data_IF_613537882855
#
_entry.id   IF_613537882855
#
_cell.length_a   1.000
_cell.length_b   1.000
_cell.length_c   1.000
_cell.angle_alpha   90.00
_cell.angle_beta   90.00
_cell.angle_gamma   90.00
#
_symmetry.space_group_name_H-M   'P 1'
#
loop_
_entity.id
_entity.type
_entity.pdbx_description
1 polymer ?
#
# COMPACT_ATOMS: atom_id res chain seq x y z
N UNK A 1 8.95 -2.89 -2.54
CA UNK A 1 8.10 -3.58 -3.67
C UNK A 1 6.71 -3.17 -3.93
N UNK A 2 6.46 -2.76 -5.29
CA UNK A 2 5.75 -1.78 -5.96
C UNK A 2 4.75 -2.53 -6.90
N UNK A 3 3.58 -2.76 -7.18
CA UNK A 3 3.06 -3.02 -7.98
C UNK A 3 1.82 -1.96 -8.25
N UNK A 4 1.62 -1.93 -9.48
CA UNK A 4 0.58 -0.92 -10.08
C UNK A 4 -0.60 -1.67 -10.95
N UNK A 5 -1.77 -1.06 -10.40
CA UNK A 5 -3.16 -2.17 -10.75
C UNK A 5 -4.07 -0.48 -11.48
N UNK A 6 -4.33 -1.02 -12.73
CA UNK A 6 -5.31 -0.09 -13.52
C UNK A 6 -6.81 -0.66 -12.94
N UNK A 7 -7.60 0.18 -12.29
CA UNK A 7 -8.97 0.20 -12.18
C UNK A 7 -9.98 1.51 -12.38
N UNK A 8 -10.67 1.44 -13.29
CA UNK A 8 -11.55 2.13 -13.74
C UNK A 8 -11.06 3.34 -14.16
N UNK A 9 -10.00 3.57 -15.03
CA UNK A 9 -9.37 4.53 -15.77
C UNK A 9 -8.49 5.33 -14.33
N UNK A 10 -8.26 4.59 -13.41
CA UNK A 10 -7.22 4.96 -12.50
C UNK A 10 -6.19 4.12 -12.28
N UNK A 11 -4.49 4.61 -11.63
CA UNK A 11 -3.93 4.06 -11.64
C UNK A 11 -3.68 3.66 -10.29
N UNK A 12 -3.81 2.69 -9.16
CA UNK A 12 -3.51 1.76 -8.09
C UNK A 12 -2.04 1.69 -7.32
N UNK A 13 -1.18 1.88 -7.29
CA UNK A 13 -0.20 1.77 -6.88
C UNK A 13 0.02 1.24 -5.30
N UNK A 14 0.16 0.12 -5.16
CA UNK A 14 0.68 -0.10 -3.67
C UNK A 14 2.06 -0.49 -3.70
N UNK A 15 2.82 -0.07 -2.91
CA UNK A 15 4.04 -0.19 -2.63
C UNK A 15 3.86 -0.31 -1.21
N UNK A 16 4.98 -1.64 -1.02
CA UNK A 16 5.56 -2.58 0.51
C UNK A 16 6.76 -2.12 1.15
N UNK A 17 6.54 -1.36 2.11
CA UNK A 17 7.59 -0.99 2.98
C UNK A 17 7.30 -1.87 4.15
N UNK A 18 8.76 -2.38 4.06
CA UNK A 18 9.31 -3.95 5.21
C UNK A 18 9.50 -3.04 6.48
N UNK A 19 9.16 -3.68 7.61
CA UNK A 19 9.16 -2.60 9.02
C UNK A 19 10.11 -3.41 9.58
N UNK A 20 11.30 -2.82 10.25
CA UNK A 20 12.66 -3.81 10.42
C UNK A 20 12.22 -3.45 12.25
N UNK A 21 12.38 -4.42 12.86
CA UNK A 21 13.04 -3.67 14.07
C UNK A 21 14.69 -3.98 14.14
N UNK A 22 15.25 -2.67 14.96
CA UNK A 22 16.56 -2.55 14.56
C UNK A 22 16.68 -3.03 16.64
N UNK A 23 16.87 -3.99 16.44
CA UNK A 23 17.07 -5.16 17.89
C UNK A 23 19.22 -5.10 17.88
N UNK A 24 20.23 -4.16 17.95
CA UNK A 24 21.26 -4.00 18.37
C UNK A 24 22.27 -4.78 17.62
N UNK A 25 22.39 -5.41 16.14
CA UNK A 25 22.61 -6.51 15.75
C UNK A 25 23.01 -6.54 14.57
N UNK A 26 23.79 -6.35 13.45
CA UNK A 26 23.78 -6.51 11.95
C UNK A 26 23.52 -8.42 11.88
N UNK A 27 22.22 -8.19 12.25
CA UNK A 27 21.56 -9.97 11.36
C UNK A 27 20.59 -9.57 10.25
N UNK A 28 20.33 -9.70 9.18
CA UNK A 28 19.46 -9.53 8.20
C UNK A 28 18.48 -10.55 8.44
N UNK A 29 17.67 -9.93 9.55
CA UNK A 29 16.21 -10.62 9.66
C UNK A 29 15.39 -10.83 8.66
N UNK A 30 14.71 -11.38 8.49
CA UNK A 30 13.60 -11.08 7.43
C UNK A 30 12.41 -10.15 8.37
N UNK A 31 12.04 -9.18 7.44
CA UNK A 31 10.72 -8.21 7.89
C UNK A 31 10.40 -8.15 9.19
N UNK A 32 10.02 -7.89 10.01
CA UNK A 32 8.67 -8.00 11.09
C UNK A 32 7.60 -7.90 10.42
N UNK A 33 7.41 -7.49 9.25
CA UNK A 33 6.26 -7.31 8.52
C UNK A 33 6.16 -6.30 7.29
N UNK A 34 5.01 -5.88 6.76
CA UNK A 34 5.05 -4.95 5.70
C UNK A 34 3.69 -4.13 5.88
N UNK A 35 4.27 -2.81 5.92
CA UNK A 35 3.35 -1.55 5.35
C UNK A 35 2.73 -1.44 3.79
N UNK A 36 1.57 -1.53 3.60
CA UNK A 36 1.14 -0.93 2.01
C UNK A 36 0.89 0.38 2.12
N UNK A 37 1.76 1.38 1.35
CA UNK A 37 1.37 2.46 0.82
C UNK A 37 0.80 2.50 -0.53
N UNK A 38 -0.46 2.94 -0.13
CA UNK A 38 -1.27 2.68 -1.77
C UNK A 38 -1.15 4.46 -2.09
N UNK A 39 -0.75 4.46 -3.34
CA UNK A 39 -1.16 5.95 -4.28
C UNK A 39 -1.97 5.86 -5.36
N UNK A 40 -2.94 6.45 -5.31
CA UNK A 40 -4.28 6.91 -6.47
C UNK A 40 -3.88 7.68 -7.01
N UNK A 41 -3.90 7.49 -8.50
CA UNK A 41 -4.01 8.58 -9.63
C UNK A 41 -4.84 8.39 -10.65
N UNK A 42 -5.17 9.49 -11.60
CA UNK A 42 -5.96 9.28 -12.65
C UNK A 42 -4.68 8.29 -13.45
N UNK A 43 -5.32 7.29 -14.69
CA UNK A 43 -4.07 7.07 -15.77
C UNK A 43 -3.51 7.95 -16.57
N UNK A 44 -2.52 8.07 -16.40
CA UNK A 44 -1.68 9.11 -17.13
C UNK A 44 -1.67 10.29 -16.62
N UNK A 45 -2.14 10.57 -15.37
CA UNK A 45 -2.17 11.77 -14.31
C UNK A 45 -0.57 11.73 -13.82
N UNK A 46 0.31 13.42 -14.10
CA UNK A 46 1.66 13.41 -12.95
C UNK A 46 1.42 13.31 -11.41
N UNK A 47 0.19 14.07 -10.74
CA UNK A 47 0.02 13.97 -9.59
C UNK A 47 -1.28 13.14 -8.98
N UNK A 48 -1.07 12.66 -7.63
CA UNK A 48 -1.80 11.84 -7.01
C UNK A 48 -3.11 12.21 -6.92
N UNK A 49 -4.43 11.61 -7.19
CA UNK A 49 -5.54 12.54 -6.53
C UNK A 49 -5.35 11.95 -5.39
N UNK A 50 -5.00 11.72 -3.89
CA UNK A 50 -5.19 11.42 -2.94
C UNK A 50 -4.09 12.03 -1.97
N UNK A 51 -3.79 11.93 -1.32
CA UNK A 51 -2.65 11.90 0.05
C UNK A 51 -2.40 10.10 0.14
N UNK A 52 -1.18 9.95 0.56
CA UNK A 52 -0.76 8.40 0.21
C UNK A 52 -1.50 7.60 1.44
N UNK A 53 -2.23 6.57 1.19
CA UNK A 53 -2.80 6.09 2.05
C UNK A 53 -2.17 4.60 2.81
N UNK A 54 -1.19 4.72 4.07
CA UNK A 54 -0.96 3.98 4.39
C UNK A 54 -1.61 2.88 5.27
N UNK A 55 -1.76 1.43 4.64
CA UNK A 55 -2.28 0.40 5.63
C UNK A 55 -1.73 -0.80 6.42
N UNK A 56 -1.75 -1.22 7.47
CA UNK A 56 -1.48 -1.80 8.29
C UNK A 56 -2.21 -3.04 8.68
N UNK A 57 -2.08 -4.20 9.33
CA UNK A 57 -2.96 -5.21 9.65
C UNK A 57 -3.82 -4.62 10.55
N UNK A 58 -2.88 -4.02 11.53
CA UNK A 58 -3.78 -3.41 12.61
C UNK A 58 -3.13 -1.87 12.80
N UNK A 59 -3.85 -1.25 13.84
CA UNK A 59 -3.50 0.46 14.24
C UNK A 59 -1.63 0.05 14.68
N UNK A 60 -1.77 -0.81 14.82
CA UNK A 60 -0.06 -0.89 15.38
C UNK A 60 0.81 -1.88 15.00
N UNK A 61 0.45 -2.71 14.06
CA UNK A 61 0.76 -3.99 13.34
C UNK A 61 0.80 -4.05 12.07
N UNK A 62 2.36 -4.40 11.10
CA UNK A 62 2.41 -4.42 10.00
C UNK A 62 1.99 -6.14 9.73
N UNK A 63 1.54 -6.19 8.21
CA UNK A 63 1.33 -6.86 7.91
C UNK A 63 2.16 -8.39 7.71
N UNK A 64 1.48 -9.60 8.30
CA UNK A 64 2.50 -10.79 8.29
C UNK A 64 3.93 -10.91 6.73
N UNK A 65 2.45 -10.83 5.41
CA UNK A 65 3.15 -11.06 4.60
C UNK A 65 2.91 -10.08 3.61
N UNK A 66 3.29 -9.93 2.38
CA UNK A 66 3.42 -9.57 1.38
C UNK A 66 2.50 -9.47 0.43
N UNK A 67 1.62 -10.37 0.35
CA UNK A 67 0.40 -11.13 -0.07
C UNK A 67 -0.63 -10.55 0.58
N UNK A 68 -0.68 -10.35 2.11
CA UNK A 68 -1.53 -9.21 2.86
C UNK A 68 -1.70 -8.04 2.28
N UNK A 69 -0.28 -7.35 2.42
CA UNK A 69 -0.28 -6.07 2.50
C UNK A 69 -0.88 -5.46 0.89
N UNK A 70 -0.19 -6.49 0.17
CA UNK A 70 -0.73 -5.83 -1.50
C UNK A 70 -2.27 -6.38 -1.72
N UNK A 71 -2.82 -7.30 -0.96
CA UNK A 71 -4.29 -7.52 -1.06
C UNK A 71 -5.22 -6.43 -0.31
N UNK A 72 -4.55 -5.30 1.05
CA UNK A 72 -5.11 -4.57 1.92
C UNK A 72 -5.05 -3.78 0.86
N UNK A 73 -3.79 -2.94 0.19
CA UNK A 73 -3.69 -2.00 -0.45
C UNK A 73 -4.50 -2.21 -1.87
N UNK A 74 -5.01 -3.70 -2.64
CA UNK A 74 -5.12 -2.74 -3.77
C UNK A 74 -6.45 -2.73 -3.22
N UNK A 75 -7.39 -3.38 -2.26
CA UNK A 75 -8.80 -3.01 -1.99
C UNK A 75 -9.42 -2.12 -1.64
N UNK A 76 -8.63 -1.30 -0.87
CA UNK A 76 -8.62 -0.12 -0.50
C UNK A 76 -8.55 0.79 -1.51
N UNK A 77 -7.29 0.71 -2.65
CA UNK A 77 -7.49 1.29 -3.18
C UNK A 77 -8.63 1.42 -4.57
N UNK A 78 -9.31 0.41 -4.76
CA UNK A 78 -10.62 0.44 -5.26
C UNK A 78 -11.82 1.19 -4.50
N UNK A 79 -11.45 1.09 -3.16
CA UNK A 79 -12.95 2.03 -2.73
C UNK A 79 -12.64 3.25 -2.58
N UNK A 80 -11.53 3.42 -2.97
CA UNK A 80 -11.07 5.02 -3.00
C UNK A 80 -11.40 5.55 -4.56
N UNK A 81 -11.42 4.77 -5.45
CA UNK A 81 -11.76 5.29 -6.61
C UNK A 81 -13.41 4.96 -6.80
N UNK A 82 -13.89 4.00 -6.15
CA UNK A 82 -15.33 3.57 -6.13
C UNK A 82 -15.83 5.25 -5.46
N UNK A 83 -15.32 5.55 -4.29
CA UNK A 83 -15.80 6.70 -3.45
C UNK A 83 -15.67 7.57 -4.39
N UNK A 84 -14.65 7.95 -5.15
CA UNK A 84 -14.65 8.90 -6.09
C UNK A 84 -15.68 9.21 -7.22
N UNK A 85 -15.57 8.26 -7.63
CA UNK A 85 -16.41 8.17 -9.17
C UNK A 85 -17.98 8.18 -8.63
N UNK A 86 -18.83 8.10 -7.30
CA UNK A 86 -19.71 8.25 -6.69
C UNK A 86 -20.10 9.20 -6.32
N UNK A 87 -19.16 10.26 -6.01
CA UNK A 87 -19.10 11.57 -5.39
C UNK A 87 -19.44 12.48 -6.58
#
# INVERSE_FOLDING_TARGET
MKRIYGYKGFEVAVELEPVWKTAGGVTLLAPQGFVAVVQIRMAGATHPLVAPIRLSSTTQQPFATQAEALMAGYSAGQRVVDDTLAG
#
